data_IF_998061689094
#
_entry.id   IF_998061689094
#
_cell.length_a   1.000
_cell.length_b   1.000
_cell.length_c   1.000
_cell.angle_alpha   90.00
_cell.angle_beta   90.00
_cell.angle_gamma   90.00
#
_symmetry.space_group_name_H-M   'P 1'
#
loop_
_entity.id
_entity.type
_entity.pdbx_description
1 polymer ?
#
# COMPACT_ATOMS: atom_id res chain seq x y z
N UNK A 1 10.96 -4.74 -3.16
CA UNK A 1 11.32 -6.27 -2.15
C UNK A 1 12.73 -5.76 -1.88
N UNK A 2 13.80 -5.31 -2.69
CA UNK A 2 14.82 -4.55 -1.74
C UNK A 2 14.95 -4.34 -0.25
N UNK A 3 14.47 -2.96 -0.20
CA UNK A 3 14.60 -2.28 0.65
C UNK A 3 13.78 -3.33 2.22
N UNK A 4 13.16 -4.48 1.91
CA UNK A 4 12.52 -5.53 2.47
C UNK A 4 13.84 -5.81 3.17
N UNK A 5 14.37 -6.82 2.14
CA UNK A 5 15.49 -7.43 2.37
C UNK A 5 16.64 -7.16 3.12
N UNK A 6 16.92 -5.31 2.80
CA UNK A 6 17.97 -4.90 3.69
C UNK A 6 17.51 -4.55 4.92
N UNK A 7 16.40 -3.93 5.31
CA UNK A 7 15.53 -3.76 7.05
C UNK A 7 15.39 -5.02 7.56
N UNK A 8 15.08 -6.21 6.87
CA UNK A 8 15.38 -7.62 7.48
C UNK A 8 16.40 -7.87 8.20
N UNK A 9 17.55 -8.15 6.78
CA UNK A 9 18.90 -8.53 7.33
C UNK A 9 19.41 -7.47 8.50
N UNK A 10 19.44 -6.13 8.83
CA UNK A 10 19.72 -5.11 9.46
C UNK A 10 18.58 -5.02 10.70
N UNK A 11 17.65 -5.92 10.93
CA UNK A 11 16.62 -6.22 12.18
C UNK A 11 17.74 -7.51 12.77
N UNK A 12 17.59 -8.17 11.57
CA UNK A 12 17.76 -9.51 12.26
C UNK A 12 19.53 -9.75 12.69
N UNK A 13 20.35 -8.78 12.38
CA UNK A 13 21.66 -8.80 12.50
C UNK A 13 22.03 -7.68 13.35
N UNK A 14 20.68 -7.19 14.44
CA UNK A 14 21.06 -5.85 14.66
C UNK A 14 22.30 -5.01 14.47
N UNK A 15 22.04 -4.69 13.03
CA UNK A 15 23.25 -3.91 12.25
C UNK A 15 22.62 -2.31 12.66
N UNK A 16 23.92 -1.19 12.64
CA UNK A 16 23.01 0.12 13.03
C UNK A 16 22.82 0.70 11.24
N UNK A 17 21.84 1.73 11.64
CA UNK A 17 21.35 2.38 10.40
C UNK A 17 22.45 2.79 9.22
N UNK A 18 22.20 2.78 8.50
CA UNK A 18 23.09 3.47 7.18
C UNK A 18 22.38 4.74 6.44
N UNK A 19 23.63 5.23 5.59
CA UNK A 19 22.92 5.91 4.50
C UNK A 19 21.89 4.97 3.37
N UNK A 20 22.35 3.62 3.45
CA UNK A 20 22.05 3.24 2.17
C UNK A 20 20.57 2.97 2.59
N UNK A 21 19.98 2.55 3.78
CA UNK A 21 18.77 2.07 4.20
C UNK A 21 17.97 3.21 3.93
N UNK A 22 18.55 4.37 4.39
CA UNK A 22 17.92 5.80 4.62
C UNK A 22 17.17 5.73 2.92
N UNK A 23 17.93 5.61 2.08
CA UNK A 23 18.38 5.93 0.55
C UNK A 23 16.69 4.68 0.24
N UNK A 24 17.16 3.52 0.61
CA UNK A 24 16.48 2.47 0.34
C UNK A 24 15.08 2.16 0.90
N UNK A 25 14.59 2.70 2.06
CA UNK A 25 13.44 3.30 2.81
C UNK A 25 13.07 4.68 1.78
N UNK A 26 13.83 5.45 1.30
CA UNK A 26 12.99 6.65 0.82
C UNK A 26 12.29 6.20 -0.63
N UNK A 27 13.51 5.23 -1.69
CA UNK A 27 12.75 4.94 -2.48
C UNK A 27 11.43 4.01 -2.28
N UNK A 28 11.71 3.01 -1.20
CA UNK A 28 10.54 2.34 -1.44
C UNK A 28 9.07 3.39 -1.12
N UNK A 29 9.41 4.14 0.01
CA UNK A 29 8.10 5.53 -0.09
C UNK A 29 7.64 6.06 -1.50
N UNK A 30 8.72 6.28 -2.47
CA UNK A 30 8.49 6.76 -3.68
C UNK A 30 8.01 5.79 -4.46
N UNK A 31 8.27 4.66 -4.78
CA UNK A 31 7.62 4.03 -5.36
C UNK A 31 6.35 3.34 -4.93
N UNK A 32 5.72 3.20 -3.53
CA UNK A 32 4.84 3.08 -3.15
C UNK A 32 3.63 4.36 -3.45
N UNK A 33 4.08 5.59 -3.05
CA UNK A 33 3.69 6.49 -3.54
C UNK A 33 3.01 6.70 -5.46
N UNK A 34 4.11 6.30 -5.90
CA UNK A 34 3.56 6.26 -7.42
C UNK A 34 2.35 5.06 -7.52
N UNK A 35 2.65 4.21 -7.00
CA UNK A 35 1.88 3.01 -7.33
C UNK A 35 0.17 3.65 -6.94
N UNK A 36 -0.05 3.97 -5.40
CA UNK A 36 -1.23 4.86 -4.95
C UNK A 36 -1.73 5.92 -5.84
N UNK A 37 -1.08 6.65 -6.37
CA UNK A 37 -1.37 7.75 -7.16
C UNK A 37 -1.99 7.16 -8.57
N UNK A 38 -0.86 6.00 -8.49
CA UNK A 38 -1.73 5.41 -11.04
C UNK A 38 -2.90 4.76 -9.97
N UNK A 39 -2.86 3.93 -8.73
CA UNK A 39 -4.30 3.51 -8.72
C UNK A 39 -5.73 4.49 -8.27
N UNK A 40 -4.79 5.77 -7.89
CA UNK A 40 -5.67 6.97 -7.75
C UNK A 40 -6.61 7.58 -8.99
N UNK A 41 -5.49 7.87 -9.75
CA UNK A 41 -6.03 7.63 -11.10
C UNK A 41 -6.85 6.95 -11.76
N UNK A 42 -6.22 5.59 -12.14
CA UNK A 42 -7.21 4.56 -12.69
C UNK A 42 -8.57 4.69 -11.41
N UNK A 43 -8.87 4.98 -10.13
CA UNK A 43 -10.15 5.01 -9.99
C UNK A 43 -10.63 6.02 -9.97
N UNK A 44 -10.73 7.43 -10.58
CA UNK A 44 -11.22 8.50 -11.37
C UNK A 44 -11.26 8.78 -12.51
N UNK A 45 -11.12 7.57 -13.32
CA UNK A 45 -11.39 7.46 -15.08
C UNK A 45 -12.24 7.37 -15.45
N UNK A 46 -13.04 8.12 -15.83
CA UNK A 46 -14.52 8.09 -16.13
C UNK A 46 -14.99 6.78 -17.16
N UNK A 47 -16.14 6.16 -16.65
CA UNK A 47 -16.55 5.05 -17.17
C UNK A 47 -15.64 3.89 -17.00
N UNK A 48 -14.90 3.99 -15.75
CA UNK A 48 -13.81 2.51 -15.23
C UNK A 48 -14.65 2.26 -14.11
N UNK A 49 -14.13 0.38 -14.12
CA UNK A 49 -14.50 0.16 -12.80
C UNK A 49 -14.88 0.35 -11.42
N UNK A 50 -14.25 1.66 -10.96
CA UNK A 50 -14.38 2.08 -9.82
C UNK A 50 -15.40 2.87 -10.03
N UNK A 51 -15.31 3.69 -11.03
CA UNK A 51 -16.08 4.91 -10.99
C UNK A 51 -17.62 4.16 -11.35
N UNK A 52 -17.57 3.51 -11.99
CA UNK A 52 -18.97 2.49 -12.44
C UNK A 52 -19.85 2.11 -10.89
N UNK A 53 -19.00 1.53 -9.97
CA UNK A 53 -19.02 0.97 -8.83
C UNK A 53 -19.56 1.82 -7.91
N UNK A 54 -19.35 3.24 -8.09
CA UNK A 54 -19.65 4.20 -7.03
C UNK A 54 -20.46 4.92 -7.57
N UNK A 55 -21.25 4.98 -9.35
CA UNK A 55 -22.29 5.46 -9.81
C UNK A 55 -23.58 4.41 -9.19
N UNK A 56 -22.84 3.20 -9.13
CA UNK A 56 -24.14 1.99 -9.12
C UNK A 56 -24.57 2.30 -7.43
N UNK A 57 -23.93 2.52 -6.58
CA UNK A 57 -23.64 2.40 -4.97
C UNK A 57 -24.39 4.06 -4.74
N UNK A 58 -24.36 4.92 -5.49
CA UNK A 58 -25.15 6.16 -5.18
C UNK A 58 -26.62 6.11 -5.88
N UNK A 59 -26.70 5.22 -5.98
CA UNK A 59 -28.48 4.59 -6.75
C UNK A 59 -28.73 3.88 -6.06
N UNK A 60 -28.51 2.64 -5.73
CA UNK A 60 -29.06 1.53 -4.86
C UNK A 60 -28.03 1.11 -3.77
N UNK A 61 -27.30 1.92 -2.80
CA UNK A 61 -26.42 1.17 -1.52
C UNK A 61 -26.55 -0.05 -1.07
N UNK A 62 -27.75 -0.19 -0.90
CA UNK A 62 -27.85 -1.33 0.22
C UNK A 62 -28.00 -3.01 -0.83
N UNK A 63 -28.66 -2.54 -2.01
CA UNK A 63 -27.93 -3.37 -3.32
C UNK A 63 -26.34 -3.57 -3.67
N UNK A 64 -26.32 -2.36 -3.78
CA UNK A 64 -24.49 -2.42 -4.20
C UNK A 64 -23.55 -2.80 -3.03
N UNK A 65 -24.31 -3.17 -1.99
CA UNK A 65 -23.10 -4.02 -0.76
C UNK A 65 -23.03 -5.26 -1.17
N UNK A 66 -24.21 -5.81 -1.53
CA UNK A 66 -24.73 -7.17 -1.88
C UNK A 66 -23.16 -7.81 -3.15
N UNK A 67 -23.15 -7.04 -3.75
CA UNK A 67 -22.39 -7.69 -4.78
C UNK A 67 -20.84 -7.26 -4.93
N UNK A 68 -20.04 -8.39 -4.26
CA UNK A 68 -18.56 -8.25 -4.05
C UNK A 68 -17.99 -7.48 -4.76
N UNK A 69 -18.00 -7.54 -6.43
CA UNK A 69 -17.00 -6.60 -6.90
C UNK A 69 -17.91 -5.20 -7.09
N UNK A 70 -18.83 -4.46 -7.10
CA UNK A 70 -19.02 -3.42 -6.74
C UNK A 70 -18.75 -2.76 -5.58
N UNK A 71 -18.84 -3.79 -4.30
CA UNK A 71 -18.32 -3.38 -2.82
C UNK A 71 -16.62 -3.21 -2.85
N UNK A 72 -16.06 -4.13 -3.50
CA UNK A 72 -14.69 -4.55 -3.29
C UNK A 72 -13.84 -2.95 -4.31
N UNK A 73 -14.46 -2.91 -5.26
CA UNK A 73 -13.75 -1.68 -6.29
C UNK A 73 -13.92 -0.53 -6.18
N UNK A 74 -15.75 0.12 -5.07
CA UNK A 74 -15.93 1.15 -5.08
C UNK A 74 -15.63 1.24 -3.19
N UNK A 75 -14.89 0.49 -2.61
CA UNK A 75 -15.01 1.04 -1.21
C UNK A 75 -13.93 0.16 -0.41
N UNK A 76 -13.93 -1.41 -0.14
CA UNK A 76 -12.89 -1.75 0.37
C UNK A 76 -11.70 -2.02 -0.19
N UNK A 77 -11.30 -1.90 -1.85
CA UNK A 77 -9.99 -2.00 -2.59
C UNK A 77 -9.20 -0.44 -2.17
N UNK A 78 -9.90 0.87 -2.40
CA UNK A 78 -9.38 2.32 -1.78
C UNK A 78 -8.98 2.24 -0.76
N UNK A 79 -9.78 1.93 0.25
CA UNK A 79 -9.91 1.92 1.35
C UNK A 79 -8.30 1.16 1.68
N UNK A 80 -8.52 0.16 1.71
CA UNK A 80 -7.44 -0.33 1.82
C UNK A 80 -5.83 0.06 1.74
N UNK A 81 -5.81 0.20 0.44
CA UNK A 81 -4.56 1.06 -0.32
C UNK A 81 -4.38 2.53 0.54
N UNK A 82 -5.63 3.17 1.08
CA UNK A 82 -4.96 4.08 1.75
C UNK A 82 -4.58 4.09 3.28
N UNK A 83 -5.45 3.09 4.01
CA UNK A 83 -4.51 2.39 4.71
C UNK A 83 -3.19 1.85 5.17
N UNK A 84 -2.39 1.21 3.61
CA UNK A 84 -1.38 0.84 3.48
C UNK A 84 -0.36 2.06 2.96
N UNK A 85 -0.91 2.89 2.05
CA UNK A 85 -0.59 3.86 2.12
C UNK A 85 0.26 4.88 3.48
N UNK A 86 -0.96 4.90 4.37
CA UNK A 86 -0.32 5.56 5.56
C UNK A 86 0.17 4.94 6.65
N UNK A 87 0.47 3.29 6.30
CA UNK A 87 0.87 2.69 7.48
C UNK A 87 2.99 2.50 6.66
N UNK A 88 3.05 2.38 5.62
CA UNK A 88 4.00 2.90 5.34
C UNK A 88 4.92 4.23 5.33
N UNK A 89 3.64 5.55 5.42
CA UNK A 89 4.35 6.85 5.14
C UNK A 89 5.08 7.02 6.79
N UNK A 90 3.78 6.19 7.72
CA UNK A 90 4.40 5.92 9.26
C UNK A 90 5.76 5.77 9.56
N UNK A 91 5.37 4.31 8.95
CA UNK A 91 6.79 3.90 9.20
C UNK A 91 8.15 4.01 8.80
N UNK A 92 8.42 5.07 7.46
CA UNK A 92 9.40 5.68 7.18
C UNK A 92 9.77 7.19 7.78
N UNK A 93 8.97 7.65 8.20
CA UNK A 93 8.77 9.17 9.47
C UNK A 93 9.19 8.39 10.65
N UNK A 94 8.70 7.35 11.39
CA UNK A 94 9.49 6.62 12.56
C UNK A 94 10.99 6.18 12.33
N UNK A 95 10.98 5.65 11.33
CA UNK A 95 12.90 5.40 11.02
C UNK A 95 13.31 5.96 10.91
N UNK A 96 13.01 7.80 10.74
CA UNK A 96 14.12 8.45 10.04
C UNK A 96 14.13 9.71 11.66
N UNK A 97 12.95 9.82 12.39
CA UNK A 97 13.13 10.40 13.71
C UNK A 97 13.68 9.73 14.75
N UNK A 98 13.90 8.06 14.96
CA UNK A 98 14.68 7.63 16.28
C UNK A 98 16.53 7.74 15.73
N UNK A 99 16.86 8.41 17.00
CA UNK A 99 18.45 8.12 16.65
C UNK A 99 18.65 6.66 16.70
N UNK A 100 20.28 6.73 16.20
CA UNK A 100 20.69 5.61 15.87
C UNK A 100 20.74 4.22 16.54
N UNK A 101 19.47 3.45 16.55
CA UNK A 101 19.40 2.21 17.25
C UNK A 101 18.57 1.73 16.34
N UNK A 102 18.37 0.05 16.64
CA UNK A 102 17.78 -1.18 16.55
C UNK A 102 16.38 -0.66 16.39
N UNK A 103 15.69 0.57 16.60
CA UNK A 103 14.35 0.38 16.61
C UNK A 103 13.81 1.48 15.09
N UNK A 104 14.89 2.11 14.32
CA UNK A 104 14.49 2.00 13.18
C UNK A 104 14.36 1.09 12.40
N UNK A 105 15.19 -0.26 12.97
CA UNK A 105 14.75 -1.33 11.77
C UNK A 105 13.49 -1.73 12.33
N UNK A 106 12.65 -1.95 13.79
CA UNK A 106 11.56 -2.44 14.34
C UNK A 106 10.21 -2.01 13.19
N UNK A 107 10.46 -0.21 12.95
CA UNK A 107 9.30 0.46 12.54
C UNK A 107 9.50 0.37 10.29
N UNK A 108 10.66 0.41 10.18
CA UNK A 108 10.53 -0.15 8.51
C UNK A 108 10.44 -1.45 8.75
N UNK A 109 10.61 -2.41 9.21
CA UNK A 109 10.31 -3.87 9.16
C UNK A 109 8.95 -3.84 9.56
N UNK A 110 8.11 -3.59 10.19
CA UNK A 110 6.93 -4.10 10.81
C UNK A 110 6.20 -3.16 9.65
N UNK A 111 6.00 -1.89 9.26
CA UNK A 111 5.21 -1.31 8.65
C UNK A 111 5.51 -1.58 7.16
N UNK A 112 6.73 -1.18 6.47
CA UNK A 112 6.67 -2.01 5.35
C UNK A 112 6.19 -3.19 4.76
N UNK A 113 6.46 -4.19 5.81
CA UNK A 113 5.97 -5.83 5.60
C UNK A 113 4.11 -5.52 5.86
N UNK A 114 3.91 -4.73 6.51
CA UNK A 114 2.01 -4.39 6.43
C UNK A 114 1.90 -4.16 5.31
N UNK A 115 2.36 -2.78 5.19
CA UNK A 115 1.88 -2.15 3.71
C UNK A 115 2.37 -2.31 2.49
N UNK A 116 3.55 -4.08 1.92
CA UNK A 116 3.22 -4.66 0.86
C UNK A 116 2.36 -5.64 1.13
N UNK A 117 1.70 -6.63 2.39
CA UNK A 117 0.74 -7.51 2.29
C UNK A 117 -0.26 -6.66 2.16
N UNK A 118 -0.50 -5.63 2.27
CA UNK A 118 -2.05 -4.91 2.24
C UNK A 118 -2.02 -4.77 0.76
N UNK A 119 -1.28 -4.01 0.18
CA UNK A 119 -0.92 -3.84 -1.42
C UNK A 119 -1.12 -5.80 -2.36
N UNK A 120 -0.63 -6.78 -1.41
CA UNK A 120 -0.72 -7.98 -1.94
C UNK A 120 -2.38 -8.28 -1.92
N UNK A 121 -2.86 -8.38 -0.76
CA UNK A 121 -4.10 -8.92 -0.84
C UNK A 121 -5.26 -8.01 -1.76
N UNK A 122 -5.23 -6.41 -1.64
CA UNK A 122 -5.75 -5.79 -2.97
C UNK A 122 -5.64 -5.81 -4.16
N UNK A 123 -4.96 -6.80 -4.73
CA UNK A 123 -4.75 -7.39 -6.27
C UNK A 123 -5.93 -8.37 -5.88
N UNK A 124 -6.85 -7.94 -7.08
CA UNK A 124 -7.39 -8.79 -7.13
C UNK A 124 -7.70 -10.08 -8.10
N UNK A 125 -7.08 -11.20 -7.73
CA UNK A 125 -6.75 -11.92 -8.09
C UNK A 125 -7.61 -13.39 -8.40
N UNK A 126 -8.72 -12.81 -8.34
CA UNK A 126 -10.10 -13.97 -9.05
C UNK A 126 -10.27 -13.03 -10.48
N UNK A 127 -9.83 -12.24 -10.92
CA UNK A 127 -10.28 -11.29 -11.70
C UNK A 127 -9.00 -11.72 -12.99
N UNK A 128 -8.87 -11.65 -14.04
CA UNK A 128 -8.20 -11.29 -15.29
C UNK A 128 -7.88 -9.86 -15.34
N UNK A 129 -6.54 -9.00 -15.36
CA UNK A 129 -6.42 -8.42 -15.55
C UNK A 129 -6.74 -7.71 -16.65
N UNK A 130 -6.13 -8.40 -17.64
CA UNK A 130 -6.90 -7.60 -19.22
C UNK A 130 -7.90 -8.68 -19.41
N UNK A 131 -9.05 -8.44 -20.39
CA UNK A 131 -10.45 -8.76 -20.56
C UNK A 131 -9.63 -9.16 -22.09
N UNK A 132 -8.63 -10.34 -22.80
CA UNK A 132 -8.54 -10.24 -24.54
C UNK A 132 -9.45 -11.83 -24.50
#
# INVERSE_FOLDING_TARGET
LYTLFIVWRGFIQKREWTKTETIASRLFVWVFTLQFVLGAILFFIPSGLAQTAIDIMSQDFPSAMKTRDIRFFGMEHPLQMTIAMAIVHIGASRARKVTPSSKQFRWAVICFTLGLLLILVGIPWWRPLLRL
#
